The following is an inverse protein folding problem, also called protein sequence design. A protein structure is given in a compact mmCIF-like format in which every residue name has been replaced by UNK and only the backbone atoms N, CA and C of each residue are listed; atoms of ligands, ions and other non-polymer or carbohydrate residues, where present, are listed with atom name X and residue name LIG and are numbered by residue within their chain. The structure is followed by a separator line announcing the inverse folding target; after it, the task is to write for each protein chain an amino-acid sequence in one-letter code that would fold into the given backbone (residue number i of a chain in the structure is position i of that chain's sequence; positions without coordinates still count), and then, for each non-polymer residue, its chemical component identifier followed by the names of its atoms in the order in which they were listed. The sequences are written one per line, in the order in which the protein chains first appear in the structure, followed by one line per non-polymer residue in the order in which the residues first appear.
data_IF_238710478797
#
_entry.id   IF_238710478797
#
_cell.length_a   1.000
_cell.length_b   1.000
_cell.length_c   1.000
_cell.angle_alpha   90.00
_cell.angle_beta   90.00
_cell.angle_gamma   90.00
#
_symmetry.space_group_name_H-M   'P 1'
#
loop_
_entity.id
_entity.type
_entity.pdbx_description
1 polymer ?
#
# COMPACT_ATOMS: atom_id res chain seq x y z
N UNK A 1 -1.27 -19.33 -11.07
CA UNK A 1 -2.66 -18.77 -11.07
C UNK A 1 -2.11 -17.59 -10.21
N UNK A 2 -2.85 -16.64 -10.06
CA UNK A 2 -2.39 -14.81 -9.39
C UNK A 2 -3.62 -15.33 -8.50
N UNK A 3 -2.99 -15.12 -7.13
CA UNK A 3 -4.20 -15.11 -5.94
C UNK A 3 -5.16 -13.99 -6.24
N UNK A 4 -6.52 -14.51 -5.83
CA UNK A 4 -7.47 -13.68 -6.40
C UNK A 4 -7.05 -13.11 -4.96
N UNK A 5 -6.67 -13.00 -4.40
CA UNK A 5 -7.11 -12.30 -3.18
C UNK A 5 -6.03 -10.96 -3.55
N UNK A 6 -4.81 -10.81 -4.24
CA UNK A 6 -4.13 -9.68 -4.49
C UNK A 6 -4.48 -8.93 -5.82
N UNK A 7 -5.60 -9.64 -6.77
CA UNK A 7 -6.02 -9.17 -7.69
C UNK A 7 -7.53 -8.50 -7.24
N UNK A 8 -7.69 -8.82 -6.38
CA UNK A 8 -9.08 -8.18 -5.53
C UNK A 8 -8.41 -6.75 -4.90
N UNK A 9 -7.39 -6.68 -4.14
CA UNK A 9 -6.82 -5.43 -3.40
C UNK A 9 -6.01 -4.88 -4.64
N UNK A 10 -5.61 -5.14 -5.60
CA UNK A 10 -5.21 -4.48 -6.84
C UNK A 10 -6.18 -3.41 -7.44
N UNK A 11 -7.57 -4.02 -7.81
CA UNK A 11 -8.76 -3.54 -8.05
C UNK A 11 -9.01 -2.42 -6.85
N UNK A 12 -9.07 -2.40 -6.00
CA UNK A 12 -9.74 -1.65 -4.71
C UNK A 12 -8.32 -0.19 -4.95
N UNK A 13 -7.28 -0.45 -5.06
CA UNK A 13 -6.28 0.45 -5.25
C UNK A 13 -6.42 1.06 -6.31
N UNK A 14 -6.45 0.49 -7.47
CA UNK A 14 -6.50 1.38 -8.81
C UNK A 14 -8.62 2.18 -8.57
N UNK A 15 -9.26 1.80 -7.61
CA UNK A 15 -10.58 2.67 -7.24
C UNK A 15 -10.31 4.03 -6.92
N UNK A 16 -9.24 3.51 -5.30
CA UNK A 16 -8.63 4.89 -5.23
C UNK A 16 -8.06 5.79 -5.70
N UNK A 17 -6.93 5.23 -7.14
CA UNK A 17 -5.73 6.13 -7.09
C UNK A 17 -6.14 6.48 -8.50
N UNK A 18 -7.73 6.11 -9.25
CA UNK A 18 -8.15 6.71 -10.14
C UNK A 18 -7.62 5.86 -11.93
N UNK A 19 -6.61 4.80 -11.62
CA UNK A 19 -6.05 4.45 -12.75
C UNK A 19 -5.12 3.18 -12.14
N UNK A 20 -4.89 2.17 -13.29
CA UNK A 20 -4.22 1.24 -13.05
C UNK A 20 -2.65 1.96 -13.50
N UNK A 21 -1.42 1.45 -12.49
CA UNK A 21 0.05 1.86 -13.05
C UNK A 21 0.66 0.70 -12.30
N UNK A 22 2.12 1.30 -12.82
CA UNK A 22 2.61 -0.13 -12.07
C UNK A 22 3.67 0.27 -10.73
N UNK A 23 3.51 0.82 -10.63
CA UNK A 23 4.06 2.23 -9.02
C UNK A 23 2.95 1.92 -8.43
N UNK A 24 1.08 2.09 -8.60
CA UNK A 24 0.80 1.47 -7.73
C UNK A 24 0.47 -0.09 -7.50
N UNK A 25 0.84 -0.65 -8.25
CA UNK A 25 0.95 -2.03 -8.04
C UNK A 25 1.86 -2.81 -6.93
N UNK A 26 3.10 -2.22 -7.56
CA UNK A 26 4.31 -2.35 -6.41
C UNK A 26 3.69 -1.93 -5.01
N UNK A 27 3.22 -0.95 -4.63
CA UNK A 27 2.79 -0.32 -3.43
C UNK A 27 2.18 -1.75 -2.61
N UNK A 28 0.82 -2.19 -3.68
CA UNK A 28 0.12 -3.09 -2.84
C UNK A 28 1.03 -4.43 -2.58
N UNK A 29 2.29 -5.17 -3.78
CA UNK A 29 3.21 -6.46 -3.25
C UNK A 29 4.27 -5.86 -2.31
N UNK A 30 4.33 -4.81 -2.59
CA UNK A 30 5.37 -4.45 -0.99
C UNK A 30 4.69 -4.51 0.52
N UNK A 31 3.42 -4.12 0.31
CA UNK A 31 2.33 -4.34 1.68
C UNK A 31 2.27 -5.64 2.20
N UNK A 32 2.03 -6.22 0.81
CA UNK A 32 1.38 -7.63 0.93
C UNK A 32 2.84 -8.46 1.87
N UNK A 33 4.12 -8.22 1.33
CA UNK A 33 4.87 -9.02 1.63
C UNK A 33 5.58 -8.66 2.86
N UNK A 34 5.47 -7.25 3.41
CA UNK A 34 5.99 -6.63 4.51
C UNK A 34 4.50 -7.44 5.56
N UNK A 35 3.61 -7.82 5.52
CA UNK A 35 2.21 -7.75 6.27
C UNK A 35 2.65 -9.24 6.27
N UNK A 36 2.86 -10.25 5.50
CA UNK A 36 3.60 -11.83 5.46
C UNK A 36 4.83 -11.81 6.51
N UNK A 37 5.88 -10.73 6.15
CA UNK A 37 6.79 -11.02 6.82
C UNK A 37 6.80 -10.86 8.18
N UNK A 38 6.02 -9.96 8.64
CA UNK A 38 5.47 -9.39 10.10
C UNK A 38 4.67 -10.09 10.95
N UNK A 39 4.11 -11.53 10.34
CA UNK A 39 3.05 -12.12 10.36
C UNK A 39 1.62 -10.81 11.36
N UNK A 40 1.50 -10.12 10.39
CA UNK A 40 0.33 -9.35 10.74
C UNK A 40 -1.18 -10.18 10.49
N UNK A 41 -1.53 -10.00 11.13
CA UNK A 41 -3.21 -10.64 11.07
C UNK A 41 -3.79 -9.52 10.04
N UNK A 42 -4.94 -10.41 9.50
CA UNK A 42 -5.37 -9.39 8.06
C UNK A 42 -6.70 -8.73 8.87
N UNK A 43 -7.03 -9.66 10.24
CA UNK A 43 -8.25 -8.97 10.93
C UNK A 43 -7.57 -8.11 12.15
N UNK A 44 -6.34 -7.75 12.37
CA UNK A 44 -6.09 -7.26 13.39
C UNK A 44 -4.94 -5.56 12.51
N UNK A 45 -5.28 -4.43 12.03
CA UNK A 45 -4.75 -3.53 11.57
C UNK A 45 -4.31 -2.40 12.05
N UNK A 46 -4.58 -2.33 13.46
CA UNK A 46 -4.74 -1.40 14.36
C UNK A 46 -3.73 -0.76 14.44
N UNK A 47 -2.83 -1.56 15.01
CA UNK A 47 -1.97 -1.21 15.86
C UNK A 47 -0.36 -0.90 14.93
N UNK A 48 -0.80 -1.38 13.63
CA UNK A 48 0.25 -0.96 12.22
C UNK A 48 0.59 0.22 12.30
N UNK A 49 2.15 0.50 11.96
CA UNK A 49 2.22 1.81 11.30
C UNK A 49 3.12 1.63 9.91
N UNK A 50 3.53 2.71 9.59
CA UNK A 50 3.95 2.17 7.76
C UNK A 50 4.77 3.12 7.97
N UNK A 51 6.04 3.43 7.56
CA UNK A 51 7.43 4.47 7.13
C UNK A 51 7.71 4.29 5.52
N UNK A 52 7.82 4.93 4.99
CA UNK A 52 7.75 4.71 3.38
C UNK A 52 8.83 6.51 3.03
N UNK A 53 9.93 5.63 2.46
CA UNK A 53 10.77 6.31 1.95
C UNK A 53 10.94 6.29 0.36
N UNK A 54 10.47 7.50 0.04
CA UNK A 54 10.14 7.51 -2.10
C UNK A 54 10.23 9.56 -2.12
N UNK A 55 10.64 9.41 -3.59
CA UNK A 55 10.45 10.39 -4.43
C UNK A 55 8.53 11.29 -4.31
N UNK A 56 8.54 12.04 -3.82
CA UNK A 56 7.55 12.44 -3.78
C UNK A 56 6.89 13.60 -5.03
N UNK A 57 7.09 12.73 -6.03
CA UNK A 57 6.66 12.82 -7.38
C UNK A 57 6.45 11.91 -8.01
N UNK A 58 5.50 12.16 -9.13
CA UNK A 58 4.97 10.99 -10.11
C UNK A 58 6.00 10.03 -10.79
N UNK A 59 5.88 9.19 -11.01
CA UNK A 59 5.05 8.14 -10.77
C UNK A 59 5.41 7.22 -9.24
N UNK A 60 6.69 7.68 -8.45
CA UNK A 60 6.71 7.56 -7.74
C UNK A 60 6.01 7.47 -6.41
N UNK A 61 5.45 8.46 -6.30
CA UNK A 61 4.68 8.95 -5.19
C UNK A 61 3.05 8.12 -5.50
N UNK A 62 2.76 7.21 -6.15
CA UNK A 62 1.57 6.28 -6.35
C UNK A 62 1.76 5.11 -5.94
N UNK A 63 3.24 4.56 -5.17
CA UNK A 63 3.51 3.59 -4.03
C UNK A 63 2.58 3.64 -2.85
N UNK A 64 2.50 4.87 -2.58
CA UNK A 64 1.80 5.45 -1.42
C UNK A 64 0.15 4.87 -1.36
N UNK A 65 -0.74 4.91 -2.77
CA UNK A 65 -1.74 4.72 -2.71
C UNK A 65 -2.01 3.26 -2.67
N UNK A 66 -1.04 2.43 -3.22
CA UNK A 66 -1.42 0.82 -3.40
C UNK A 66 -0.98 0.71 -1.87
N UNK A 67 0.22 1.09 -1.13
CA UNK A 67 0.62 1.03 -0.04
C UNK A 67 -0.68 0.93 1.14
N UNK A 68 -1.52 2.46 1.11
CA UNK A 68 -2.93 2.57 1.68
C UNK A 68 -3.92 1.93 1.64
N UNK A 69 -3.97 1.34 0.58
CA UNK A 69 -4.86 0.21 0.03
C UNK A 69 -5.09 -0.75 0.63
N UNK A 70 -3.54 -1.20 0.31
CA UNK A 70 -3.60 -2.45 1.17
C UNK A 70 -2.84 -2.47 2.51
N UNK A 71 -2.69 -1.63 3.42
CA UNK A 71 -2.62 -1.56 5.03
C UNK A 71 -3.68 -1.23 6.02
N UNK A 72 -4.32 0.16 4.80
CA UNK A 72 -5.19 0.78 5.57
C UNK A 72 -4.61 1.56 6.68
N UNK A 73 -3.27 1.66 6.33
CA UNK A 73 -2.60 2.70 7.50
C UNK A 73 -2.45 4.14 6.37
N UNK A 74 -2.75 5.53 6.51
CA UNK A 74 -3.03 6.30 6.17
C UNK A 74 -2.87 7.30 6.46
N UNK A 75 -2.73 8.96 5.47
CA UNK A 75 -2.20 9.98 6.02
C UNK A 75 -3.32 10.24 7.02
N UNK A 76 -4.44 10.32 6.37
CA UNK A 76 -5.68 10.54 7.60
C UNK A 76 -5.30 9.76 8.11
N UNK A 77 -5.61 8.92 8.97
CA UNK A 77 -5.37 7.96 10.29
C UNK A 77 -4.04 8.41 10.80
N UNK A 78 -3.22 8.78 10.32
CA UNK A 78 -1.45 9.33 11.07
C UNK A 78 -1.00 8.28 11.12
N UNK A 79 -1.20 7.04 10.55
CA UNK A 79 -0.52 5.79 10.61
C UNK A 79 0.22 5.29 9.36
N UNK A 80 0.87 6.36 8.52
CA UNK A 80 1.45 6.27 7.33
C UNK A 80 2.12 7.55 7.28
N UNK A 81 3.49 7.45 7.57
CA UNK A 81 4.71 8.62 7.76
C UNK A 81 5.32 8.37 6.59
N UNK A 82 5.79 9.92 5.44
CA UNK A 82 6.43 9.66 4.18
C UNK A 82 7.54 10.73 4.66
N UNK A 83 8.64 10.45 4.32
CA UNK A 83 10.54 10.90 3.80
C UNK A 83 10.44 10.96 2.54
N UNK A 84 10.64 12.17 2.20
CA UNK A 84 10.71 13.02 1.30
C UNK A 84 12.52 12.46 0.49
N UNK A 85 12.83 12.13 -0.18
CA UNK A 85 14.76 12.36 -0.89
C UNK A 85 14.65 12.54 -2.45
#
# INVERSE_FOLDING_TARGET
MLDESLVLEIKKAENLHGHLGPFLVLGVKMANLAKKLLNIDRNNHRDMQVFVELPLTTPFSCILDGIQAATQCTIGNRRLRVKNF
#
